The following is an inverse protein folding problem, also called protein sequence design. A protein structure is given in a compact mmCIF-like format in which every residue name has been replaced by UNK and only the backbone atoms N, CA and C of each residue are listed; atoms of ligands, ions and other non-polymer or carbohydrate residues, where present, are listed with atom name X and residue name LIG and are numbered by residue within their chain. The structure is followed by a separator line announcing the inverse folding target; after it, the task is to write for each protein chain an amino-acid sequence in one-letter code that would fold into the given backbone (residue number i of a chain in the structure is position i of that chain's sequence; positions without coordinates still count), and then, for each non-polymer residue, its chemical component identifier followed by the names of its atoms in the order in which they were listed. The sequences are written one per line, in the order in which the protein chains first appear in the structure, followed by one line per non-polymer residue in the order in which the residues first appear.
data_IF_567792740826
#
_entry.id   IF_567792740826
#
_cell.length_a   1.000
_cell.length_b   1.000
_cell.length_c   1.000
_cell.angle_alpha   90.00
_cell.angle_beta   90.00
_cell.angle_gamma   90.00
#
_symmetry.space_group_name_H-M   'P 1'
#
loop_
_entity.id
_entity.type
_entity.pdbx_description
1 polymer ?
#
# COMPACT_ATOMS: atom_id res chain seq x y z
N UNK A 1 -0.19 24.60 6.57
CA UNK A 1 0.69 24.19 5.79
C UNK A 1 0.97 22.74 5.73
N UNK A 2 0.54 21.48 4.83
CA UNK A 2 0.69 19.91 5.80
C UNK A 2 2.48 20.11 5.60
N UNK A 3 3.30 19.61 6.81
CA UNK A 3 4.57 19.23 6.32
C UNK A 3 4.92 17.92 5.43
N UNK A 4 5.74 18.10 4.43
CA UNK A 4 6.16 16.62 3.80
C UNK A 4 6.02 15.51 4.12
N UNK A 5 4.81 15.29 4.76
CA UNK A 5 5.00 13.99 5.12
C UNK A 5 6.00 12.26 4.29
N UNK A 6 6.15 12.09 5.00
CA UNK A 6 7.17 11.20 4.16
C UNK A 6 6.46 9.99 3.42
N UNK A 7 6.42 9.42 2.45
CA UNK A 7 5.34 8.49 1.49
C UNK A 7 5.05 7.53 2.61
N UNK A 8 5.96 7.12 3.57
CA UNK A 8 5.46 6.12 4.32
C UNK A 8 5.03 6.29 5.55
N UNK A 9 5.12 7.23 6.05
CA UNK A 9 3.96 8.13 6.84
C UNK A 9 2.62 8.87 6.31
N UNK A 10 3.01 9.56 5.35
CA UNK A 10 1.12 9.50 4.83
C UNK A 10 0.48 7.75 4.28
N UNK A 11 1.32 7.24 3.44
CA UNK A 11 0.56 5.61 3.56
C UNK A 11 0.02 5.46 4.91
N UNK A 12 0.80 5.41 6.15
CA UNK A 12 0.46 4.65 7.30
C UNK A 12 -0.93 5.69 7.82
N UNK A 13 -1.36 6.93 7.58
CA UNK A 13 -2.46 7.80 8.00
C UNK A 13 -3.64 7.58 7.12
N UNK A 14 -3.46 7.30 5.50
CA UNK A 14 -4.30 6.87 4.81
C UNK A 14 -4.72 5.75 5.54
N UNK A 15 -4.19 4.46 5.82
CA UNK A 15 -4.13 3.30 6.28
C UNK A 15 -5.59 3.46 7.31
N UNK A 16 -4.77 4.06 8.19
CA UNK A 16 -6.10 4.36 9.76
C UNK A 16 -7.12 5.25 9.58
N UNK A 17 -7.22 6.23 8.61
CA UNK A 17 -8.32 6.86 8.02
C UNK A 17 -9.37 5.73 7.40
N UNK A 18 -9.06 4.58 6.26
CA UNK A 18 -9.50 3.71 5.46
C UNK A 18 -10.09 2.76 6.74
N UNK A 19 -8.88 2.79 7.91
CA UNK A 19 -9.64 1.35 8.87
C UNK A 19 -10.77 2.34 9.85
N UNK A 20 -10.83 3.54 9.92
CA UNK A 20 -11.74 4.36 10.83
C UNK A 20 -13.01 4.43 9.70
N UNK A 21 -13.29 4.14 8.55
CA UNK A 21 -14.19 4.58 7.84
C UNK A 21 -14.68 2.96 7.49
N UNK A 22 -14.20 1.98 7.24
CA UNK A 22 -14.65 0.95 7.72
C UNK A 22 -15.61 0.21 8.41
N UNK A 23 -14.55 0.85 9.97
CA UNK A 23 -15.43 0.57 10.71
C UNK A 23 -16.72 1.10 10.59
N UNK A 24 -16.85 2.56 10.76
CA UNK A 24 -18.19 2.86 10.49
C UNK A 24 -18.86 2.35 9.63
N UNK A 25 -18.65 2.21 8.35
CA UNK A 25 -19.53 1.46 7.17
C UNK A 25 -20.02 -0.06 8.04
N UNK A 26 -19.17 -0.64 8.74
CA UNK A 26 -19.26 -2.19 9.50
C UNK A 26 -20.67 -1.72 10.15
N UNK A 27 -20.98 -0.93 11.32
CA UNK A 27 -21.80 -0.58 11.95
C UNK A 27 -23.23 0.14 11.21
N UNK A 28 -23.10 1.14 10.03
CA UNK A 28 -24.21 1.00 9.46
C UNK A 28 -24.80 0.00 8.88
N UNK A 29 -23.85 -0.78 7.98
CA UNK A 29 -24.37 -1.92 7.38
C UNK A 29 -24.79 -2.89 8.65
N UNK A 30 -24.33 -3.23 9.51
CA UNK A 30 -25.32 -4.42 10.20
C UNK A 30 -26.14 -3.71 10.97
N UNK A 31 -26.51 -2.60 11.37
CA UNK A 31 -27.54 -1.65 11.60
C UNK A 31 -28.71 -1.70 10.26
N UNK A 32 -28.62 -1.65 8.82
CA UNK A 32 -29.50 -2.14 8.10
C UNK A 32 -29.65 -3.66 7.48
N UNK A 33 -28.91 -4.74 7.64
CA UNK A 33 -29.03 -5.90 8.24
C UNK A 33 -29.74 -6.41 8.96
N UNK A 34 -29.43 -5.99 10.46
CA UNK A 34 -30.84 -6.22 11.26
C UNK A 34 -31.79 -5.84 11.64
N UNK A 35 -32.04 -4.24 11.34
CA UNK A 35 -32.92 -3.62 11.78
C UNK A 35 -34.08 -3.41 10.72
N UNK A 36 -34.73 -4.06 10.05
CA UNK A 36 -35.83 -3.80 8.99
C UNK A 36 -36.66 -2.28 8.77
N UNK A 37 -36.55 -1.70 10.09
CA UNK A 37 -37.45 -0.81 10.29
C UNK A 37 -36.49 1.00 10.10
N UNK A 38 -35.44 0.34 9.70
CA UNK A 38 -34.03 1.59 9.29
C UNK A 38 -34.50 2.21 7.81
N UNK A 39 -34.30 3.49 7.79
CA UNK A 39 -34.79 4.33 6.79
C UNK A 39 -33.48 4.18 5.82
N UNK A 40 -34.29 3.85 4.30
CA UNK A 40 -34.02 3.22 3.11
C UNK A 40 -33.44 4.28 2.29
N UNK A 41 -33.85 5.97 2.71
CA UNK A 41 -33.67 6.63 1.37
C UNK A 41 -33.35 7.85 2.33
N UNK A 42 -31.84 8.11 2.29
CA UNK A 42 -31.55 9.83 2.30
C UNK A 42 -31.84 10.76 2.04
N UNK A 43 -31.54 11.56 2.04
CA UNK A 43 -31.38 13.32 0.99
C UNK A 43 -30.91 12.97 -0.16
N UNK A 44 -29.92 12.41 -0.31
CA UNK A 44 -28.66 12.05 -1.39
C UNK A 44 -28.92 10.52 -1.90
N UNK A 45 -29.06 9.30 -1.27
CA UNK A 45 -28.74 8.03 -1.32
C UNK A 45 -30.25 7.49 -0.81
N UNK A 46 -30.08 6.36 -1.41
CA UNK A 46 -30.80 5.23 -1.29
C UNK A 46 -30.26 4.02 -0.91
N UNK A 47 -30.65 2.84 0.21
CA UNK A 47 -29.81 1.89 -0.10
C UNK A 47 -31.09 0.60 -0.06
N UNK A 48 -30.72 -0.31 -1.01
CA UNK A 48 -31.47 -1.82 -1.17
C UNK A 48 -30.79 -2.90 -0.98
N UNK A 49 -31.63 -3.51 -0.10
CA UNK A 49 -31.29 -5.32 -0.10
C UNK A 49 -31.34 -5.85 -0.93
N UNK A 50 -29.88 -6.41 -1.59
CA UNK A 50 -30.48 -7.40 -2.31
C UNK A 50 -29.50 -8.81 -2.21
N UNK A 51 -30.44 -9.99 -2.17
CA UNK A 51 -30.08 -11.19 -1.94
C UNK A 51 -29.68 -11.50 -3.21
N UNK A 52 -28.34 -12.22 -3.48
CA UNK A 52 -27.69 -13.07 -4.23
C UNK A 52 -27.22 -14.14 -3.42
N UNK A 53 -27.76 -15.76 -4.64
CA UNK A 53 -27.33 -16.96 -4.10
C UNK A 53 -26.56 -17.31 -4.93
N UNK A 54 -25.09 -17.56 -4.44
CA UNK A 54 -24.23 -18.64 -5.79
C UNK A 54 -23.59 -19.62 -5.01
N UNK A 55 -23.50 -20.79 -6.35
CA UNK A 55 -22.96 -21.89 -6.00
C UNK A 55 -21.83 -21.78 -5.93
N UNK A 56 -21.09 -22.00 -4.90
CA UNK A 56 -19.41 -22.29 -4.15
C UNK A 56 -19.01 -23.41 -4.61
N UNK A 57 -18.09 -23.57 -5.16
CA UNK A 57 -17.34 -24.42 -5.43
C UNK A 57 -16.24 -24.69 -4.04
N UNK A 58 -16.24 -25.89 -3.36
CA UNK A 58 -15.47 -26.39 -1.74
C UNK A 58 -14.36 -27.24 -2.31
N UNK A 59 -13.44 -26.37 -2.06
CA UNK A 59 -12.21 -27.34 -2.53
C UNK A 59 -11.73 -28.40 -1.43
N UNK A 60 -12.36 -28.09 -0.41
CA UNK A 60 -12.00 -28.60 1.21
C UNK A 60 -12.37 -30.34 0.86
N UNK A 61 -13.26 -30.21 0.17
CA UNK A 61 -14.43 -31.63 -0.24
C UNK A 61 -13.89 -32.56 -1.31
N UNK A 62 -13.11 -31.64 -1.87
CA UNK A 62 -12.26 -32.73 -3.00
C UNK A 62 -11.48 -33.88 -2.27
N UNK A 63 -11.96 -34.96 -3.02
CA UNK A 63 -10.80 -36.52 -2.73
C UNK A 63 -9.24 -35.95 -2.88
N UNK A 64 -8.37 -36.85 -2.20
CA UNK A 64 -7.02 -36.39 -1.41
C UNK A 64 -6.37 -36.32 -2.70
N UNK A 65 -6.70 -37.25 -3.61
CA UNK A 65 -6.13 -37.86 -4.84
C UNK A 65 -5.68 -35.90 -5.42
N UNK A 66 -6.94 -35.55 -5.68
CA UNK A 66 -6.89 -34.06 -6.60
C UNK A 66 -6.51 -33.29 -5.95
N UNK A 67 -6.87 -33.15 -4.61
CA UNK A 67 -6.59 -31.82 -3.54
C UNK A 67 -4.89 -31.64 -3.42
N UNK A 68 -3.91 -32.84 -3.33
CA UNK A 68 -2.83 -32.85 -3.01
C UNK A 68 -1.99 -33.03 -4.47
N UNK A 69 -2.42 -33.26 -5.89
CA UNK A 69 -1.70 -33.12 -7.05
C UNK A 69 -1.35 -32.13 -7.25
N UNK A 70 0.17 -31.91 -7.38
CA UNK A 70 0.79 -30.76 -8.10
C UNK A 70 0.58 -30.21 -9.13
N UNK A 71 -0.39 -31.23 -10.51
CA UNK A 71 -0.57 -30.41 -11.40
C UNK A 71 -1.97 -29.53 -11.01
N UNK A 72 -2.47 -29.69 -10.43
CA UNK A 72 -3.89 -28.93 -9.69
C UNK A 72 -3.37 -27.93 -8.71
N UNK A 73 -2.23 -27.49 -8.66
CA UNK A 73 -1.03 -26.34 -7.89
C UNK A 73 -0.73 -25.17 -8.78
N UNK A 74 -0.82 -24.05 -8.32
CA UNK A 74 -0.08 -22.92 -8.74
C UNK A 74 0.82 -22.09 -7.47
N UNK A 75 1.65 -21.53 -8.30
CA UNK A 75 2.56 -20.91 -7.01
C UNK A 75 1.58 -19.13 -7.30
N UNK A 76 1.77 -18.58 -6.56
CA UNK A 76 1.19 -17.22 -6.47
C UNK A 76 1.98 -16.37 -5.73
N UNK A 77 2.52 -15.65 -6.14
CA UNK A 77 3.30 -14.58 -5.12
C UNK A 77 2.56 -13.32 -5.51
N UNK A 78 2.66 -12.71 -3.91
CA UNK A 78 2.00 -11.76 -3.69
C UNK A 78 2.80 -10.90 -2.52
N UNK A 79 2.69 -9.28 -2.80
CA UNK A 79 3.62 -8.77 -2.00
C UNK A 79 2.70 -7.39 -1.75
N UNK A 80 3.23 -7.54 0.15
CA UNK A 80 2.05 -6.97 0.93
C UNK A 80 2.82 -5.86 1.62
N UNK A 81 2.49 -4.57 1.27
CA UNK A 81 2.64 -3.82 2.26
C UNK A 81 2.00 -3.61 3.89
N UNK A 82 2.49 -3.67 4.86
CA UNK A 82 2.44 -3.48 6.06
C UNK A 82 2.66 -1.66 6.43
N UNK A 83 2.23 -1.09 7.22
CA UNK A 83 2.74 0.06 7.75
C UNK A 83 3.03 -0.54 9.31
N UNK A 84 4.03 -0.29 9.66
CA UNK A 84 4.38 -0.41 11.43
C UNK A 84 5.18 1.44 12.11
N UNK A 85 5.04 1.24 13.25
CA UNK A 85 5.64 2.42 13.40
C UNK A 85 7.04 1.85 13.93
N UNK A 86 7.85 2.54 13.52
CA UNK A 86 9.13 3.17 13.35
C UNK A 86 9.21 3.14 15.06
N UNK A 87 10.23 2.36 15.98
CA UNK A 87 10.57 3.30 17.43
C UNK A 87 11.17 4.59 17.60
N UNK A 88 10.53 4.70 18.71
CA UNK A 88 11.14 6.18 18.84
C UNK A 88 13.26 6.68 18.48
N UNK A 89 13.81 5.50 18.67
CA UNK A 89 15.07 5.45 18.63
C UNK A 89 15.58 5.37 17.20
N UNK A 90 14.96 4.74 16.37
CA UNK A 90 15.23 4.04 15.06
C UNK A 90 16.20 5.51 14.03
N UNK A 91 17.61 5.25 14.17
CA UNK A 91 18.14 6.32 12.93
C UNK A 91 17.48 6.10 11.33
N UNK A 92 16.61 7.39 10.96
CA UNK A 92 16.27 7.31 9.92
C UNK A 92 17.23 7.31 9.17
N UNK A 93 17.76 5.95 7.90
CA UNK A 93 18.82 6.44 6.84
C UNK A 93 18.49 8.01 6.15
N UNK A 94 19.50 8.78 5.35
CA UNK A 94 19.41 9.85 4.99
C UNK A 94 18.27 9.82 3.86
N UNK A 95 17.17 10.40 3.76
CA UNK A 95 16.59 10.59 2.86
C UNK A 95 17.58 11.08 1.66
N UNK A 96 18.23 9.98 0.66
CA UNK A 96 19.16 10.22 -0.90
C UNK A 96 18.38 11.34 -1.57
N UNK A 97 18.78 12.18 -1.82
CA UNK A 97 18.17 13.09 -3.12
C UNK A 97 17.98 12.35 -3.80
N UNK A 98 16.77 12.80 -4.84
CA UNK A 98 16.88 12.06 -6.04
C UNK A 98 18.26 12.24 -7.28
N UNK A 99 18.46 11.72 -7.98
CA UNK A 99 19.51 11.89 -8.63
C UNK A 99 19.35 12.93 -9.65
N UNK A 100 20.30 14.07 -9.41
CA UNK A 100 20.14 15.22 -10.46
C UNK A 100 20.26 14.60 -11.73
N UNK A 101 19.45 14.69 -12.70
CA UNK A 101 19.02 14.44 -13.72
C UNK A 101 20.31 15.03 -15.09
N UNK A 102 20.79 16.09 -14.51
CA UNK A 102 21.75 16.79 -14.95
C UNK A 102 23.31 16.37 -14.36
N UNK A 103 23.69 15.43 -13.69
CA UNK A 103 24.83 15.25 -13.07
C UNK A 103 25.43 14.76 -14.35
N UNK A 104 24.91 13.95 -14.97
CA UNK A 104 25.94 13.43 -16.42
C UNK A 104 26.49 14.41 -17.20
N UNK A 105 25.82 15.82 -17.22
CA UNK A 105 26.31 16.89 -18.18
C UNK A 105 26.96 18.17 -17.87
N UNK A 106 27.87 17.76 -16.19
CA UNK A 106 28.26 18.54 -16.10
C UNK A 106 30.05 18.48 -16.50
N UNK A 107 30.59 19.23 -17.30
CA UNK A 107 31.86 19.22 -17.77
C UNK A 107 32.91 18.82 -16.42
N UNK A 108 33.69 17.83 -16.64
CA UNK A 108 34.81 17.69 -15.60
C UNK A 108 35.99 18.75 -15.57
N UNK A 109 35.91 19.25 -14.44
CA UNK A 109 36.92 20.32 -14.78
C UNK A 109 38.41 20.28 -15.19
N UNK A 110 39.07 20.38 -16.28
CA UNK A 110 40.09 20.28 -17.10
C UNK A 110 41.35 20.68 -15.71
N UNK A 111 41.79 19.78 -15.55
CA UNK A 111 42.87 19.67 -14.28
C UNK A 111 43.72 20.67 -15.82
N UNK A 112 44.52 21.93 -15.30
CA UNK A 112 45.50 22.78 -15.45
C UNK A 112 46.57 22.46 -15.14
N UNK A 113 47.58 21.08 -16.14
CA UNK A 113 48.96 20.82 -15.45
C UNK A 113 49.46 22.64 -15.40
N UNK A 114 49.99 22.91 -14.10
CA UNK A 114 51.09 23.87 -14.21
C UNK A 114 52.84 23.31 -14.46
N UNK A 115 52.62 22.79 -15.58
CA UNK A 115 54.50 22.24 -15.80
C UNK A 115 55.07 23.74 -14.89
N UNK A 116 56.43 23.89 -13.93
CA UNK A 116 57.05 24.99 -13.55
C UNK A 116 58.30 24.39 -13.70
N UNK A 117 58.97 25.22 -14.31
CA UNK A 117 60.62 24.48 -14.95
C UNK A 117 61.65 25.00 -13.33
N UNK A 118 62.53 24.77 -13.12
CA UNK A 118 63.88 24.56 -11.94
C UNK A 118 64.02 23.39 -11.35
N UNK A 119 64.98 23.01 -11.09
CA UNK A 119 66.61 23.13 -11.44
C UNK A 119 67.70 22.21 -10.78
N UNK A 120 68.58 21.84 -11.67
CA UNK A 120 70.02 21.46 -11.31
C UNK A 120 70.72 21.13 -13.03
#
# INVERSE_FOLDING_TARGET
MLHPLSPADELADIRAEIARLKRREAVLRMAYLTDAAMPRRGRWHKIELVTQRHTVFEPRLLPPEIRNDPAYQRERVMRVLRPSRLAANAAFPPLEPAPDPLAGLRPKPRRRLLTNPALH
#
